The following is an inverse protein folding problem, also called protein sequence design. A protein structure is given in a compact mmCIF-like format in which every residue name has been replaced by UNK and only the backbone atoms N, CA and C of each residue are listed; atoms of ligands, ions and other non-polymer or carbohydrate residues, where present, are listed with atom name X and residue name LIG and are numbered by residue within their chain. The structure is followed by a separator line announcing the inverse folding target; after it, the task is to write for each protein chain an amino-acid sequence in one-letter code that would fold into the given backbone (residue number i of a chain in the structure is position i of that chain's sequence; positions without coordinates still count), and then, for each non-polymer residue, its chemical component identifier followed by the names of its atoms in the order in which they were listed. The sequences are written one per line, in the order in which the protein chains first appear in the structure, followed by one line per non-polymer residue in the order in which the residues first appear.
data_IF_515017722465
#
_entry.id   IF_515017722465
#
_cell.length_a   1.000
_cell.length_b   1.000
_cell.length_c   1.000
_cell.angle_alpha   90.00
_cell.angle_beta   90.00
_cell.angle_gamma   90.00
#
_symmetry.space_group_name_H-M   'P 1'
#
loop_
_entity.id
_entity.type
_entity.pdbx_description
1 polymer ?
#
# COMPACT_ATOMS: atom_id res chain seq x y z
N UNK A 1 0.56 21.80 13.09
CA UNK A 1 0.97 21.02 11.76
C UNK A 1 -0.62 20.70 10.98
N UNK A 2 -0.59 21.25 9.96
CA UNK A 2 -2.17 21.37 9.23
C UNK A 2 -2.88 20.16 9.17
N UNK A 3 -3.90 19.99 9.25
CA UNK A 3 -4.61 18.73 8.45
C UNK A 3 -5.01 18.60 7.12
N UNK A 4 -4.67 19.31 6.88
CA UNK A 4 -5.02 19.84 5.13
C UNK A 4 -3.96 19.26 4.41
N UNK A 5 -3.49 18.33 4.60
CA UNK A 5 -1.80 17.64 3.99
C UNK A 5 -2.72 16.57 2.29
N UNK A 6 -3.75 16.46 2.66
CA UNK A 6 -4.28 15.27 1.26
C UNK A 6 -5.81 15.34 1.36
N UNK A 7 -6.48 16.02 -0.30
CA UNK A 7 -7.36 15.92 -0.64
C UNK A 7 -8.08 14.89 -0.44
N UNK A 8 -9.19 14.62 0.35
CA UNK A 8 -10.52 13.78 -0.34
C UNK A 8 -10.79 14.62 -1.12
N UNK A 9 -10.93 13.81 -2.32
CA UNK A 9 -11.51 14.20 -3.37
C UNK A 9 -13.20 13.53 -3.44
N UNK A 10 -14.14 14.28 -3.58
CA UNK A 10 -15.27 13.37 -4.04
C UNK A 10 -15.32 13.03 -6.16
N UNK A 11 -15.52 12.11 -6.35
CA UNK A 11 -14.93 11.10 -7.15
C UNK A 11 -15.84 11.54 -8.51
N UNK A 12 -14.70 11.35 -9.58
CA UNK A 12 -14.80 11.92 -11.28
C UNK A 12 -15.20 10.30 -11.81
N UNK A 13 -16.17 10.65 -13.00
CA UNK A 13 -16.49 8.81 -13.35
C UNK A 13 -15.61 7.78 -13.92
N UNK A 14 -14.38 8.25 -14.14
CA UNK A 14 -13.37 7.53 -14.52
C UNK A 14 -12.81 6.44 -13.12
N UNK A 15 -12.19 7.47 -12.20
CA UNK A 15 -11.76 6.98 -10.79
C UNK A 15 -12.67 6.56 -10.54
N UNK A 16 -14.19 6.56 -10.45
CA UNK A 16 -15.27 5.81 -9.91
C UNK A 16 -14.98 4.24 -9.85
N UNK A 17 -14.94 4.17 -11.56
CA UNK A 17 -15.40 2.58 -11.98
C UNK A 17 -14.02 1.89 -11.00
N UNK A 18 -12.70 2.60 -11.10
CA UNK A 18 -11.29 1.53 -10.37
C UNK A 18 -11.96 1.51 -8.68
N UNK A 19 -12.47 2.71 -8.56
CA UNK A 19 -12.93 2.60 -7.03
C UNK A 19 -13.77 1.81 -6.45
N UNK A 20 -14.63 1.60 -7.56
CA UNK A 20 -16.16 0.22 -7.26
C UNK A 20 -15.17 -1.08 -7.58
N UNK A 21 -14.31 -0.86 -8.74
CA UNK A 21 -13.59 -2.50 -8.37
C UNK A 21 -12.93 -2.78 -7.51
N UNK A 22 -12.33 -1.96 -6.84
CA UNK A 22 -10.99 -2.35 -5.77
C UNK A 22 -11.76 -2.25 -4.23
N UNK A 23 -13.35 -1.60 -4.82
CA UNK A 23 -13.84 -1.79 -3.16
C UNK A 23 -14.71 -2.90 -2.81
N UNK A 24 -15.12 -3.42 -4.27
CA UNK A 24 -16.26 -4.71 -4.52
C UNK A 24 -14.94 -5.41 -3.92
N UNK A 25 -13.80 -5.82 -4.91
CA UNK A 25 -12.57 -6.61 -4.24
C UNK A 25 -12.24 -6.92 -3.12
N UNK A 26 -12.07 -5.39 -2.57
CA UNK A 26 -11.72 -5.76 -0.94
C UNK A 26 -13.06 -6.16 -0.09
N UNK A 27 -14.07 -6.32 -0.42
CA UNK A 27 -15.63 -6.37 0.17
C UNK A 27 -15.68 -7.94 0.01
N UNK A 28 -15.75 -8.56 -1.26
CA UNK A 28 -15.29 -9.96 -1.66
C UNK A 28 -14.07 -10.75 -1.12
N UNK A 29 -13.46 -10.12 -0.54
CA UNK A 29 -11.98 -10.65 0.23
C UNK A 29 -12.34 -10.76 1.37
N UNK A 30 -12.78 -9.82 2.29
CA UNK A 30 -13.15 -9.32 3.62
C UNK A 30 -14.31 -9.36 4.49
N UNK A 31 -14.86 -9.69 4.00
CA UNK A 31 -16.91 -9.44 4.02
C UNK A 31 -17.50 -8.38 4.76
N UNK A 32 -16.48 -7.21 4.18
CA UNK A 32 -17.24 -5.83 4.83
C UNK A 32 -16.31 -4.81 3.52
N UNK A 33 -17.11 -3.27 3.98
CA UNK A 33 -16.30 -2.19 2.91
C UNK A 33 -14.93 -1.84 3.67
N UNK A 34 -14.03 -1.18 2.84
CA UNK A 34 -13.40 -0.48 2.92
C UNK A 34 -13.70 0.71 4.01
N UNK A 35 -12.42 0.70 4.90
CA UNK A 35 -12.64 2.74 5.52
C UNK A 35 -12.52 3.55 4.49
N UNK A 36 -11.21 3.04 3.43
CA UNK A 36 -11.51 4.30 2.53
C UNK A 36 -10.19 3.44 1.29
N UNK A 37 -10.10 4.23 0.63
CA UNK A 37 -8.93 4.04 -0.58
C UNK A 37 -7.76 4.83 -0.76
N UNK A 38 -6.36 4.46 -0.56
CA UNK A 38 -5.69 5.38 -1.09
C UNK A 38 -5.09 4.82 -2.46
N UNK A 39 -4.91 5.89 -2.74
CA UNK A 39 -4.34 5.97 -4.12
C UNK A 39 -2.97 6.95 -4.55
N UNK A 40 -1.74 6.18 -5.11
CA UNK A 40 -0.97 6.85 -5.48
C UNK A 40 -0.50 6.50 -7.00
N UNK A 41 0.00 7.97 -7.98
CA UNK A 41 0.30 7.37 -9.08
C UNK A 41 1.60 6.68 -9.36
N UNK A 42 1.81 6.32 -10.90
CA UNK A 42 3.07 6.14 -10.92
C UNK A 42 3.68 7.63 -11.48
N UNK A 43 4.87 7.59 -12.10
CA UNK A 43 5.64 9.11 -12.49
C UNK A 43 6.70 7.98 -14.12
N UNK A 44 6.69 8.87 -14.54
CA UNK A 44 7.41 9.16 -15.83
C UNK A 44 8.89 10.50 -15.53
N UNK A 45 10.00 10.14 -15.60
CA UNK A 45 11.02 10.82 -15.44
C UNK A 45 11.51 11.92 -16.80
N UNK A 46 11.16 13.10 -17.26
CA UNK A 46 11.27 13.65 -18.27
C UNK A 46 12.73 14.03 -18.43
N UNK A 47 13.39 14.26 -17.78
CA UNK A 47 15.17 14.69 -17.79
C UNK A 47 15.40 14.17 -15.97
N UNK A 48 16.44 13.84 -15.86
CA UNK A 48 17.71 13.17 -14.97
C UNK A 48 17.51 12.24 -13.97
N UNK A 49 17.72 10.92 -14.98
CA UNK A 49 17.80 9.96 -14.32
C UNK A 49 18.93 9.89 -13.75
N UNK A 50 19.20 8.89 -12.75
CA UNK A 50 20.26 8.86 -11.88
C UNK A 50 21.27 9.74 -11.86
N UNK A 51 20.55 10.85 -11.01
CA UNK A 51 21.31 11.75 -10.54
C UNK A 51 20.55 12.38 -9.10
N UNK A 52 19.54 11.76 -9.12
CA UNK A 52 18.41 12.26 -7.85
C UNK A 52 19.13 11.69 -6.52
N UNK A 53 19.64 10.38 -6.11
CA UNK A 53 20.30 9.94 -5.16
C UNK A 53 21.91 10.73 -4.95
N UNK A 54 22.31 11.40 -5.84
CA UNK A 54 23.09 12.03 -5.58
C UNK A 54 22.98 13.55 -5.25
N UNK A 55 21.72 14.22 -4.82
CA UNK A 55 20.77 15.66 -4.25
C UNK A 55 20.94 16.05 -5.57
N UNK A 56 21.14 16.01 -7.13
CA UNK A 56 20.49 16.91 -8.47
C UNK A 56 19.04 16.81 -8.09
N UNK A 57 18.83 18.07 -8.92
CA UNK A 57 17.19 18.08 -8.88
C UNK A 57 17.01 17.10 -10.48
N UNK A 58 15.84 16.89 -10.80
CA UNK A 58 15.03 15.81 -11.85
C UNK A 58 13.70 16.39 -12.12
N UNK A 59 12.96 16.31 -13.27
CA UNK A 59 11.87 16.45 -14.21
C UNK A 59 10.64 15.77 -13.97
N UNK A 60 10.09 14.77 -12.87
CA UNK A 60 9.09 14.20 -13.09
C UNK A 60 7.89 14.21 -13.52
N UNK A 61 6.94 13.83 -14.20
CA UNK A 61 5.48 14.23 -13.77
C UNK A 61 4.72 12.62 -13.78
N UNK A 62 3.88 13.00 -12.62
CA UNK A 62 2.89 11.86 -12.55
C UNK A 62 2.11 11.15 -14.06
N UNK A 63 1.94 10.00 -13.53
CA UNK A 63 0.60 9.70 -14.98
C UNK A 63 -0.55 9.20 -14.40
N UNK A 64 -1.69 8.60 -15.11
CA UNK A 64 -2.66 8.19 -14.75
C UNK A 64 -2.74 7.37 -13.98
N UNK A 65 -1.88 6.25 -14.49
CA UNK A 65 -2.11 5.18 -14.23
C UNK A 65 -1.23 4.82 -12.84
N UNK A 66 -2.25 4.16 -11.55
CA UNK A 66 -1.74 4.08 -10.17
C UNK A 66 -2.25 2.90 -9.68
N UNK A 67 -1.66 2.86 -8.35
CA UNK A 67 -1.57 1.54 -7.41
C UNK A 67 -2.93 1.89 -6.32
N UNK A 68 -4.16 1.34 -6.61
CA UNK A 68 -4.82 1.67 -5.26
C UNK A 68 -4.72 0.50 -4.21
N UNK A 69 -5.15 1.33 -2.96
CA UNK A 69 -4.80 -0.03 -1.21
C UNK A 69 -6.40 0.42 -0.67
N UNK A 70 -7.28 -0.26 -1.09
CA UNK A 70 -8.45 -0.32 -0.02
C UNK A 70 -8.23 -0.67 1.10
N UNK A 71 -8.31 0.02 2.04
CA UNK A 71 -7.80 -0.70 3.47
C UNK A 71 -9.26 -0.77 4.40
N UNK A 72 -9.03 -1.63 5.93
CA UNK A 72 -9.42 -1.59 6.86
C UNK A 72 -9.03 -1.81 8.22
N UNK A 73 -9.24 -1.40 8.97
CA UNK A 73 -8.28 -1.53 10.46
C UNK A 73 -9.46 -2.51 11.34
N UNK A 74 -9.00 -3.99 11.45
CA UNK A 74 -10.35 -4.45 12.22
C UNK A 74 -9.82 -5.26 13.71
N UNK A 75 -10.13 -6.06 14.60
CA UNK A 75 -9.70 -6.86 16.02
C UNK A 75 -9.40 -7.31 15.37
N UNK A 76 -7.66 -7.77 15.64
CA UNK A 76 -6.81 -9.15 15.68
C UNK A 76 -7.26 -10.50 15.98
N UNK A 77 -7.35 -11.66 15.56
CA UNK A 77 -7.29 -12.57 15.85
C UNK A 77 -6.00 -13.05 16.81
N UNK A 78 -5.41 -12.56 17.16
CA UNK A 78 -4.04 -12.61 17.95
C UNK A 78 -4.06 -12.04 18.85
N UNK A 79 -4.15 -12.78 20.39
CA UNK A 79 -4.07 -11.55 21.22
C UNK A 79 -2.05 -11.13 21.36
N UNK A 80 -1.89 -9.87 21.70
CA UNK A 80 -0.81 -9.08 22.01
C UNK A 80 -0.15 -9.13 20.63
N UNK A 81 -0.73 -9.28 19.47
CA UNK A 81 0.06 -9.02 18.08
C UNK A 81 -0.86 -8.08 17.05
N UNK A 82 0.16 -7.36 16.41
CA UNK A 82 -0.50 -6.23 15.20
C UNK A 82 -0.08 -6.88 13.70
N UNK A 83 -1.12 -7.50 13.08
CA UNK A 83 -1.22 -8.24 12.11
C UNK A 83 -1.31 -7.12 10.76
N UNK A 84 -0.64 -7.68 9.72
CA UNK A 84 -0.92 -6.75 8.19
C UNK A 84 -1.38 -8.38 7.42
N UNK A 85 -2.53 -8.06 7.11
CA UNK A 85 -2.86 -9.30 6.29
C UNK A 85 -3.21 -8.38 4.52
N UNK A 86 -2.31 -8.92 3.83
CA UNK A 86 -2.39 -8.23 2.53
C UNK A 86 -2.54 -9.34 1.12
N UNK A 87 -3.71 -8.61 0.69
CA UNK A 87 -4.17 -9.18 -0.68
C UNK A 87 -4.08 -8.50 -1.95
N UNK A 88 -4.46 -9.19 -3.27
CA UNK A 88 -4.10 -8.81 -4.47
C UNK A 88 -5.52 -8.99 -5.04
N UNK A 89 -6.08 -8.31 -5.99
CA UNK A 89 -7.52 -8.13 -6.95
C UNK A 89 -6.52 -8.73 -7.55
N UNK A 90 -5.32 -8.41 -8.55
CA UNK A 90 -5.12 -9.76 -9.75
C UNK A 90 -4.14 -11.20 -8.66
N UNK A 91 -5.25 -11.87 -9.22
CA UNK A 91 -4.37 -13.55 -8.57
C UNK A 91 -3.54 -14.15 -9.03
N UNK A 92 -2.70 -13.27 -9.65
CA UNK A 92 -1.08 -13.80 -9.81
C UNK A 92 -0.33 -13.39 -8.88
N UNK A 93 -0.52 -12.56 -7.61
CA UNK A 93 -0.14 -12.17 -6.96
C UNK A 93 -0.71 -12.77 -5.21
N UNK A 94 0.07 -13.54 -4.93
CA UNK A 94 -0.29 -14.12 -3.56
C UNK A 94 -0.41 -13.20 -2.72
N UNK A 95 -1.61 -13.33 -1.46
CA UNK A 95 -1.92 -13.06 -0.38
C UNK A 95 -1.23 -13.70 0.93
N UNK A 96 -0.54 -12.97 1.81
CA UNK A 96 0.12 -12.99 2.80
C UNK A 96 -0.52 -12.21 4.00
N UNK A 97 -0.24 -12.92 5.78
CA UNK A 97 -0.16 -11.81 6.28
C UNK A 97 0.90 -12.45 7.17
N UNK A 98 1.37 -10.85 7.60
CA UNK A 98 2.54 -10.52 8.11
C UNK A 98 1.92 -9.99 9.88
N UNK A 99 3.25 -10.36 10.53
CA UNK A 99 2.99 -9.81 11.93
C UNK A 99 4.33 -8.60 11.71
N UNK A 100 3.39 -7.25 12.58
CA UNK A 100 4.21 -6.04 12.54
C UNK A 100 5.48 -6.18 13.36
N UNK A 101 5.09 -6.91 14.67
CA UNK A 101 5.74 -7.03 15.69
C UNK A 101 7.08 -8.36 15.44
N UNK A 102 6.46 -8.79 14.48
CA UNK A 102 8.14 -9.71 13.73
C UNK A 102 9.33 -9.17 13.55
N UNK A 103 10.46 -9.75 13.50
CA UNK A 103 11.58 -9.08 13.08
C UNK A 103 11.32 -9.14 11.90
N UNK A 104 11.70 -8.11 11.06
CA UNK A 104 11.72 -7.80 9.01
C UNK A 104 12.32 -8.88 8.94
N UNK A 105 13.61 -9.39 8.86
CA UNK A 105 14.08 -10.62 8.33
C UNK A 105 13.69 -11.69 8.24
N UNK A 106 12.19 -12.09 9.57
CA UNK A 106 11.56 -13.05 9.55
C UNK A 106 10.56 -13.04 8.45
N UNK A 107 9.75 -11.61 8.62
CA UNK A 107 8.80 -11.28 7.23
C UNK A 107 8.95 -11.45 6.04
N UNK A 108 10.13 -11.42 5.93
CA UNK A 108 10.92 -11.14 4.51
C UNK A 108 11.22 -12.81 4.21
N UNK A 109 11.48 -13.76 5.18
CA UNK A 109 11.46 -14.51 4.56
C UNK A 109 10.07 -15.55 4.35
N UNK A 110 9.44 -15.38 5.50
CA UNK A 110 8.13 -15.60 4.90
C UNK A 110 7.48 -15.22 3.50
N UNK A 111 7.82 -14.21 3.35
CA UNK A 111 7.63 -13.96 2.28
C UNK A 111 8.24 -14.30 1.17
N UNK A 112 9.16 -15.03 0.74
CA UNK A 112 10.01 -15.40 -0.20
C UNK A 112 9.31 -17.31 -0.13
N UNK A 113 9.28 -17.46 1.03
CA UNK A 113 8.45 -18.83 1.23
C UNK A 113 7.65 -19.06 0.50
N UNK A 114 5.98 -18.07 0.31
CA UNK A 114 4.83 -18.13 0.42
C UNK A 114 4.91 -17.81 -1.20
N UNK A 115 5.90 -16.76 -2.05
CA UNK A 115 5.96 -16.91 -2.89
C UNK A 115 5.35 -15.09 -2.97
N UNK A 116 5.07 -14.65 -2.12
CA UNK A 116 4.42 -13.26 -2.23
C UNK A 116 5.81 -11.99 -1.88
N UNK A 117 6.60 -12.04 -2.30
CA UNK A 117 7.51 -11.01 -2.38
C UNK A 117 7.37 -9.25 -2.54
N UNK A 118 6.35 -9.46 -3.42
CA UNK A 118 5.61 -8.08 -4.06
C UNK A 118 5.28 -7.44 -2.74
N UNK A 119 4.91 -8.13 -1.77
CA UNK A 119 4.14 -7.99 -0.47
C UNK A 119 5.19 -7.52 0.35
N UNK A 120 6.35 -7.12 0.09
CA UNK A 120 7.79 -6.46 0.74
C UNK A 120 7.30 -4.93 0.17
N UNK A 121 6.61 -4.52 -0.56
CA UNK A 121 6.63 -3.13 -0.85
C UNK A 121 5.50 -2.80 0.06
N UNK A 122 4.64 -2.83 0.34
CA UNK A 122 3.26 -2.96 1.37
C UNK A 122 3.87 -3.06 2.60
N UNK A 123 4.71 -3.83 2.88
CA UNK A 123 5.51 -3.72 4.15
C UNK A 123 6.41 -2.73 4.82
N UNK A 124 6.94 -2.29 3.58
CA UNK A 124 7.70 -0.99 3.78
C UNK A 124 6.94 0.30 3.97
N UNK A 125 6.16 0.29 3.16
CA UNK A 125 4.91 1.45 3.66
C UNK A 125 4.72 2.01 4.55
N UNK A 126 4.34 0.48 5.53
CA UNK A 126 3.51 0.24 6.70
C UNK A 126 4.15 0.06 7.67
N UNK A 127 5.39 0.06 7.57
CA UNK A 127 6.91 -0.19 8.29
C UNK A 127 7.28 1.39 8.81
N UNK A 128 7.53 1.89 7.70
CA UNK A 128 8.04 3.41 7.44
C UNK A 128 7.06 4.12 8.50
N UNK A 129 5.71 4.28 8.46
CA UNK A 129 4.17 4.79 9.01
C UNK A 129 4.53 4.42 10.32
N UNK A 130 4.97 3.19 10.58
CA UNK A 130 5.01 2.68 12.48
C UNK A 130 6.48 3.24 13.09
N UNK A 131 7.32 3.45 12.45
CA UNK A 131 8.42 3.79 12.97
C UNK A 131 8.42 5.62 13.16
N UNK A 132 7.64 6.03 12.15
CA UNK A 132 7.12 7.65 12.40
C UNK A 132 6.44 7.44 13.66
N UNK A 133 5.51 6.77 13.42
CA UNK A 133 4.29 6.59 14.55
C UNK A 133 3.98 5.89 15.00
N UNK A 134 4.88 5.37 16.37
CA UNK A 134 4.75 4.20 16.63
C UNK A 134 3.41 4.18 17.97
N UNK A 135 2.83 5.13 17.87
CA UNK A 135 1.34 5.20 19.03
C UNK A 135 0.33 5.04 18.59
N UNK A 136 0.36 4.83 16.84
CA UNK A 136 -0.51 4.63 15.92
C UNK A 136 -0.96 2.86 16.32
N UNK A 137 0.25 1.95 16.19
CA UNK A 137 0.58 0.32 16.35
C UNK A 137 0.07 -0.07 17.97
N UNK A 138 0.17 1.29 19.03
CA UNK A 138 0.38 0.24 20.25
C UNK A 138 -0.80 -0.79 20.63
N UNK A 139 -2.08 -0.56 19.90
CA UNK A 139 -3.24 -1.91 20.06
C UNK A 139 -3.03 -3.31 19.78
N UNK A 140 -2.50 -3.67 20.97
CA UNK A 140 -2.14 -5.13 20.44
C UNK A 140 -3.23 -6.07 20.13
N UNK A 141 -4.40 -5.86 19.41
CA UNK A 141 -5.27 -6.57 19.11
C UNK A 141 -5.88 -5.82 17.61
N UNK A 142 -4.77 -5.49 16.95
CA UNK A 142 -5.21 -5.03 15.66
C UNK A 142 -4.89 -5.88 14.43
N UNK A 143 -5.73 -5.62 13.09
CA UNK A 143 -5.31 -6.08 12.07
C UNK A 143 -5.43 -5.35 11.23
N UNK A 144 -4.35 -5.04 10.24
CA UNK A 144 -4.59 -4.15 9.10
C UNK A 144 -4.94 -5.01 7.85
N UNK A 145 -6.29 -4.64 7.22
CA UNK A 145 -6.44 -5.11 5.75
C UNK A 145 -6.06 -4.39 4.92
N UNK A 146 -5.43 -4.78 3.94
CA UNK A 146 -5.41 -4.15 2.61
C UNK A 146 -5.25 -4.77 1.32
N UNK A 147 -6.14 -4.44 0.17
CA UNK A 147 -6.67 -5.31 -1.29
C UNK A 147 -5.81 -3.83 -1.96
N UNK A 148 -4.93 -4.60 -2.64
CA UNK A 148 -3.90 -3.87 -3.48
C UNK A 148 -4.91 -3.95 -5.03
N UNK A 149 -5.25 -2.99 -5.78
CA UNK A 149 -5.19 -3.36 -6.95
C UNK A 149 -3.81 -2.00 -7.74
N UNK A 150 -4.07 -2.75 -8.94
CA UNK A 150 -3.28 -1.55 -9.87
C UNK A 150 -3.10 -1.74 -11.42
N UNK A 151 -2.82 -0.95 -11.97
CA UNK A 151 -2.33 -0.67 -13.32
C UNK A 151 -1.15 -0.15 -14.40
N UNK A 152 -0.13 0.07 -13.17
CA UNK A 152 1.17 0.55 -13.77
C UNK A 152 1.76 -0.36 -14.30
N UNK A 153 1.98 -0.10 -15.37
CA UNK A 153 3.20 -1.74 -15.84
C UNK A 153 4.18 -1.49 -15.15
N UNK A 154 4.22 -3.36 -14.79
CA UNK A 154 5.57 -3.62 -13.84
C UNK A 154 6.70 -3.83 -15.02
N UNK A 155 7.98 -3.03 -14.05
CA UNK A 155 9.23 -3.54 -14.76
C UNK A 155 9.45 -2.19 -16.13
N UNK A 156 9.07 -1.32 -15.73
CA UNK A 156 8.92 -0.35 -17.34
C UNK A 156 9.47 0.70 -17.12
N UNK A 157 10.26 1.14 -15.88
CA UNK A 157 11.00 1.88 -15.06
C UNK A 157 9.51 3.32 -14.89
N UNK A 158 8.26 3.19 -14.43
CA UNK A 158 7.47 3.88 -14.31
C UNK A 158 6.93 3.77 -12.88
N UNK A 159 7.92 3.25 -12.13
CA UNK A 159 8.01 3.80 -10.17
C UNK A 159 6.85 2.90 -10.02
N UNK A 160 5.99 1.79 -10.61
CA UNK A 160 4.87 0.52 -9.90
C UNK A 160 5.28 0.51 -8.52
N UNK A 161 6.73 0.14 -7.91
CA UNK A 161 6.85 -0.63 -6.68
C UNK A 161 6.92 1.14 -5.52
N UNK A 162 7.79 2.35 -6.46
CA UNK A 162 7.75 3.49 -5.22
C UNK A 162 6.12 3.71 -5.17
N UNK A 163 5.05 3.67 -6.15
CA UNK A 163 3.76 3.95 -5.79
C UNK A 163 3.08 2.81 -5.01
N UNK A 164 3.47 1.46 -5.06
CA UNK A 164 2.46 0.90 -3.95
C UNK A 164 3.76 1.38 -2.69
N UNK A 165 4.62 1.51 -2.25
CA UNK A 165 5.05 1.68 -0.83
C UNK A 165 4.08 2.98 -0.46
N UNK A 166 3.87 4.33 -1.65
CA UNK A 166 3.66 5.25 -1.03
C UNK A 166 2.12 5.17 -0.74
N UNK A 167 1.05 4.03 -1.51
CA UNK A 167 -0.21 3.81 -1.30
C UNK A 167 -0.18 3.29 0.18
N UNK A 168 0.57 2.65 0.29
CA UNK A 168 0.58 1.48 1.72
C UNK A 168 0.85 2.20 2.87
N UNK A 169 1.71 3.47 2.39
CA UNK A 169 2.22 4.04 3.80
C UNK A 169 0.70 5.26 3.99
N UNK A 170 -0.23 5.54 2.89
CA UNK A 170 -1.24 6.20 3.08
C UNK A 170 -1.95 5.82 3.39
N UNK A 171 -2.50 4.29 3.43
CA UNK A 171 -3.54 3.33 3.91
C UNK A 171 -3.48 3.03 5.19
N UNK A 172 -2.23 3.18 5.58
CA UNK A 172 -1.83 2.88 7.15
C UNK A 172 -2.48 4.11 7.81
N UNK A 173 -2.92 4.87 7.67
CA UNK A 173 -3.31 6.25 8.93
C UNK A 173 -4.66 6.16 9.49
#
# INVERSE_FOLDING_TARGET
MDREEFRALSLVDGASERLTKVTRAFESRFGQPPLGVARAPGRVNLIGEHVDYEGYAVLPMAIEQSVYVAFSVVKGSNVGEVALNVANAKPQHKSVILSLDEQEQKNKQKLELEGAMWASYVLCGVLGLRDDRPEAFQSKEMELQMLVDGDIPAGCGLSSSSALVVASALATK
#
